data_IF_736777553822
#
_entry.id   IF_736777553822
#
_cell.length_a   1.000
_cell.length_b   1.000
_cell.length_c   1.000
_cell.angle_alpha   90.00
_cell.angle_beta   90.00
_cell.angle_gamma   90.00
#
_symmetry.space_group_name_H-M   'P 1'
#
loop_
_entity.id
_entity.type
_entity.pdbx_description
1 polymer ?
#
# COMPACT_ATOMS: atom_id res chain seq x y z
N UNK A 1 53.42 32.05 -10.31
CA UNK A 1 54.18 33.16 -9.47
C UNK A 1 53.13 33.73 -8.44
N UNK A 2 53.21 33.75 -7.00
CA UNK A 2 52.56 34.41 -6.26
C UNK A 2 52.19 35.92 -6.04
N UNK A 3 51.48 36.61 -4.79
CA UNK A 3 50.19 36.35 -4.18
C UNK A 3 49.77 37.25 -4.29
N UNK A 4 48.49 37.05 -3.15
CA UNK A 4 48.31 38.52 -2.24
C UNK A 4 46.68 38.37 -2.22
N UNK A 5 45.53 38.81 -1.45
CA UNK A 5 45.74 38.66 0.14
C UNK A 5 43.95 39.08 0.50
N UNK A 6 43.87 37.85 1.47
CA UNK A 6 43.09 38.39 2.85
C UNK A 6 41.86 39.08 3.08
N UNK A 7 40.43 38.19 3.25
CA UNK A 7 40.33 37.68 4.98
C UNK A 7 39.68 39.42 5.40
N UNK A 8 38.22 38.66 5.67
CA UNK A 8 36.97 39.29 6.65
C UNK A 8 36.22 38.25 6.50
N UNK A 9 36.04 37.63 8.07
CA UNK A 9 34.99 38.12 9.06
C UNK A 9 35.12 37.17 10.08
N UNK A 10 35.39 37.77 11.65
CA UNK A 10 35.88 36.80 12.95
C UNK A 10 34.09 37.04 13.39
N UNK A 11 33.38 36.84 14.17
CA UNK A 11 33.02 36.82 15.56
C UNK A 11 33.33 36.66 16.29
N UNK A 12 33.56 37.83 17.38
CA UNK A 12 34.03 38.23 18.80
C UNK A 12 32.98 37.62 19.89
N UNK A 13 33.73 36.95 20.82
CA UNK A 13 33.01 36.35 22.09
C UNK A 13 32.88 37.23 23.04
N UNK A 14 31.92 36.97 24.00
CA UNK A 14 32.38 37.31 25.64
C UNK A 14 31.75 36.06 26.64
N UNK A 15 32.64 36.00 27.36
CA UNK A 15 32.54 34.97 28.58
C UNK A 15 32.47 35.49 29.92
N UNK A 16 31.81 35.58 30.62
CA UNK A 16 31.76 35.33 32.31
C UNK A 16 30.38 35.80 32.67
N UNK A 17 29.66 35.14 34.01
CA UNK A 17 30.43 34.22 35.22
C UNK A 17 29.26 33.47 35.61
N UNK A 18 29.40 32.35 35.91
CA UNK A 18 29.70 32.00 37.71
C UNK A 18 27.92 32.51 38.64
N UNK A 19 27.62 31.30 39.84
CA UNK A 19 27.87 30.06 39.76
C UNK A 19 26.79 29.52 40.25
N UNK A 20 26.28 28.21 40.90
CA UNK A 20 25.66 27.54 41.48
C UNK A 20 25.14 25.96 41.35
N UNK A 21 25.60 24.96 41.75
CA UNK A 21 24.80 23.64 41.55
C UNK A 21 24.70 23.63 43.55
N UNK A 22 23.33 23.30 43.71
CA UNK A 22 23.33 21.59 43.84
C UNK A 22 21.93 20.95 43.18
N UNK A 23 22.12 19.38 42.56
CA UNK A 23 20.99 18.68 42.13
C UNK A 23 20.08 18.52 43.16
N UNK A 24 18.65 18.88 42.39
CA UNK A 24 17.67 17.75 42.88
C UNK A 24 16.52 17.54 42.40
N UNK A 25 16.79 16.13 41.51
CA UNK A 25 16.31 14.89 40.61
C UNK A 25 14.61 15.05 40.92
N UNK A 26 13.80 15.65 39.85
CA UNK A 26 12.88 15.49 39.74
C UNK A 26 11.84 16.60 37.90
N UNK A 27 12.18 15.32 36.99
CA UNK A 27 11.14 15.80 36.16
C UNK A 27 10.49 14.90 36.08
N UNK A 28 8.91 15.11 36.46
CA UNK A 28 7.70 14.06 36.08
C UNK A 28 7.79 14.20 34.66
N UNK A 29 7.84 12.86 33.99
CA UNK A 29 7.28 12.68 32.58
C UNK A 29 6.06 12.29 32.77
N UNK A 30 5.22 12.90 32.52
CA UNK A 30 4.05 12.82 32.99
C UNK A 30 3.23 12.12 31.13
N UNK A 31 3.12 11.19 31.23
CA UNK A 31 2.23 10.28 30.24
C UNK A 31 2.20 10.26 28.72
N UNK A 32 2.83 9.64 28.14
CA UNK A 32 3.54 9.27 27.06
C UNK A 32 3.42 7.76 26.86
N UNK A 33 2.45 7.33 27.92
CA UNK A 33 2.04 5.83 28.28
C UNK A 33 0.77 5.51 27.61
N UNK A 34 -0.05 5.94 26.42
CA UNK A 34 -1.17 5.45 26.07
C UNK A 34 -1.07 4.62 24.67
N UNK A 35 -0.24 3.32 24.84
CA UNK A 35 -0.33 2.72 23.69
C UNK A 35 -1.46 2.34 23.66
N UNK A 36 -2.16 2.76 22.19
CA UNK A 36 -3.77 1.74 22.15
C UNK A 36 -3.58 0.78 22.40
N UNK A 37 -4.17 -0.34 22.89
CA UNK A 37 -4.02 -2.14 22.57
C UNK A 37 -3.91 -2.56 21.69
N UNK A 38 -3.22 -3.10 20.93
CA UNK A 38 -3.53 -3.91 19.34
C UNK A 38 -4.16 -4.17 19.32
N UNK A 39 -5.29 -4.08 18.57
CA UNK A 39 -6.61 -4.76 18.23
C UNK A 39 -6.36 -6.36 18.33
N UNK A 40 -7.06 -6.92 18.46
CA UNK A 40 -6.90 -8.46 18.46
C UNK A 40 -7.30 -8.17 17.11
N UNK A 41 -6.28 -9.52 16.26
CA UNK A 41 -6.49 -9.53 15.27
C UNK A 41 -7.70 -10.63 15.11
N UNK A 42 -8.41 -10.53 14.15
CA UNK A 42 -9.91 -11.15 14.41
C UNK A 42 -8.70 -12.80 14.16
N UNK A 43 -9.48 -14.10 14.98
CA UNK A 43 -8.87 -15.08 14.92
C UNK A 43 -9.45 -16.25 13.44
N UNK A 44 -9.87 -15.75 12.66
CA UNK A 44 -10.54 -16.06 11.18
C UNK A 44 -9.51 -15.57 10.35
N UNK A 45 -9.49 -16.22 9.34
CA UNK A 45 -8.24 -15.91 7.72
C UNK A 45 -9.15 -14.76 7.11
N UNK A 46 -8.27 -13.26 7.34
CA UNK A 46 -8.50 -12.25 6.45
C UNK A 46 -9.01 -12.59 5.13
N UNK A 47 -10.10 -12.18 4.91
CA UNK A 47 -10.99 -11.83 3.21
C UNK A 47 -10.42 -11.02 2.73
N UNK A 48 -10.15 -9.97 3.24
CA UNK A 48 -9.19 -8.52 2.61
C UNK A 48 -8.14 -7.63 3.73
N UNK A 49 -6.99 -7.22 3.43
CA UNK A 49 -5.78 -6.36 3.90
C UNK A 49 -6.12 -5.02 3.44
N UNK A 50 -5.75 -3.88 4.27
CA UNK A 50 -5.26 -2.64 4.16
C UNK A 50 -4.15 -1.83 4.03
N UNK A 51 -3.66 -2.04 3.10
CA UNK A 51 -2.25 -1.41 2.52
C UNK A 51 -2.68 0.28 2.59
N UNK A 52 -1.76 0.57 3.62
CA UNK A 52 -1.97 2.31 3.73
C UNK A 52 -3.48 3.33 3.03
N UNK A 53 -4.52 2.14 3.14
CA UNK A 53 -5.96 2.63 3.26
C UNK A 53 -6.55 2.06 1.72
N UNK A 54 -5.67 1.60 1.28
CA UNK A 54 -6.21 0.57 -0.14
C UNK A 54 -6.28 -0.46 0.28
N UNK A 55 -7.51 -1.13 -0.16
CA UNK A 55 -7.68 -2.41 -0.12
C UNK A 55 -7.47 -3.27 -0.84
N UNK A 56 -6.74 -4.56 -0.61
CA UNK A 56 -6.24 -5.61 -1.40
C UNK A 56 -7.00 -7.32 -0.98
N UNK A 57 -7.47 -7.79 -1.47
CA UNK A 57 -8.08 -8.82 -1.60
C UNK A 57 -7.82 -10.12 -1.60
N UNK A 58 -7.74 -10.99 -0.21
CA UNK A 58 -7.21 -12.01 0.18
C UNK A 58 -7.02 -12.77 -0.89
N UNK A 59 -7.16 -13.28 -1.88
CA UNK A 59 -7.43 -14.84 -2.99
C UNK A 59 -6.73 -14.92 -3.81
N UNK A 60 -6.63 -16.05 -4.06
CA UNK A 60 -5.68 -16.86 -4.91
C UNK A 60 -6.28 -16.71 -6.39
N UNK A 61 -5.56 -17.12 -7.73
CA UNK A 61 -5.65 -16.75 -8.99
C UNK A 61 -7.03 -17.76 -9.44
N UNK A 62 -7.18 -18.76 -8.78
CA UNK A 62 -8.55 -19.39 -8.70
C UNK A 62 -9.44 -18.84 -8.33
N UNK A 63 -9.92 -18.31 -7.13
CA UNK A 63 -10.78 -17.27 -6.63
C UNK A 63 -11.10 -16.49 -7.00
N UNK A 64 -10.06 -15.95 -7.78
CA UNK A 64 -10.05 -14.53 -8.18
C UNK A 64 -11.10 -14.51 -10.02
N UNK A 65 -10.97 -15.79 -10.53
CA UNK A 65 -11.17 -16.34 -11.66
C UNK A 65 -12.89 -17.11 -11.45
N UNK A 66 -13.14 -17.12 -10.47
CA UNK A 66 -14.30 -18.00 -9.67
C UNK A 66 -15.29 -16.65 -9.42
N UNK A 67 -14.77 -16.11 -8.61
CA UNK A 67 -15.46 -14.52 -8.67
C UNK A 67 -15.44 -13.46 -9.89
N UNK A 68 -14.63 -13.33 -10.88
CA UNK A 68 -15.45 -12.63 -12.21
C UNK A 68 -16.15 -13.47 -12.58
N UNK A 69 -16.32 -14.81 -12.81
CA UNK A 69 -17.53 -15.74 -13.67
C UNK A 69 -18.47 -15.19 -13.23
N UNK A 70 -18.15 -15.16 -11.57
CA UNK A 70 -20.00 -15.14 -11.16
C UNK A 70 -20.08 -13.32 -11.39
N UNK A 71 -19.77 -12.77 -11.38
CA UNK A 71 -20.07 -11.46 -12.05
C UNK A 71 -20.75 -11.49 -13.12
N UNK A 72 -19.99 -12.13 -13.89
CA UNK A 72 -20.35 -12.21 -15.48
C UNK A 72 -22.01 -12.77 -15.44
N UNK A 73 -21.82 -13.81 -14.71
CA UNK A 73 -23.10 -14.60 -14.59
C UNK A 73 -24.48 -13.49 -13.79
N UNK A 74 -23.81 -13.20 -13.05
CA UNK A 74 -24.99 -12.04 -12.35
C UNK A 74 -25.49 -10.76 -12.88
N UNK A 75 -24.68 -11.04 -14.06
CA UNK A 75 -24.95 -9.80 -15.05
C UNK A 75 -24.42 -8.12 -14.35
N UNK A 76 -23.76 -8.27 -13.43
CA UNK A 76 -23.15 -7.02 -12.72
C UNK A 76 -21.42 -6.60 -13.39
N UNK A 77 -22.02 -5.03 -13.93
CA UNK A 77 -20.39 -4.79 -14.14
C UNK A 77 -19.56 -4.11 -13.17
N UNK A 78 -17.98 -4.88 -12.42
CA UNK A 78 -17.58 -4.56 -11.99
C UNK A 78 -16.11 -4.27 -12.33
N UNK A 79 -15.45 -3.82 -11.38
CA UNK A 79 -14.01 -3.34 -11.96
C UNK A 79 -13.24 -4.21 -10.96
N UNK A 80 -12.15 -4.76 -11.36
CA UNK A 80 -11.23 -5.70 -11.16
C UNK A 80 -9.81 -4.98 -10.94
N UNK A 81 -9.51 -4.59 -10.30
CA UNK A 81 -8.09 -3.60 -10.09
C UNK A 81 -6.99 -4.43 -9.45
N UNK A 82 -5.77 -4.66 -10.08
CA UNK A 82 -4.22 -5.19 -9.76
C UNK A 82 -3.79 -4.08 -8.68
N UNK A 83 -3.53 -4.34 -7.77
CA UNK A 83 -3.68 -3.34 -6.61
C UNK A 83 -1.96 -3.88 -6.84
N UNK A 84 -1.09 -2.57 -7.09
CA UNK A 84 0.82 -3.12 -6.64
C UNK A 84 0.98 -2.07 -6.14
N UNK A 85 2.45 -1.74 -5.82
CA UNK A 85 2.77 -0.52 -4.87
C UNK A 85 2.72 0.64 -5.49
N UNK A 86 3.03 0.89 -6.80
CA UNK A 86 3.19 2.41 -7.47
C UNK A 86 1.45 2.69 -6.90
N UNK A 87 0.30 2.00 -7.35
CA UNK A 87 -0.94 2.25 -7.02
C UNK A 87 -1.32 2.40 -5.40
N UNK A 88 -0.70 1.67 -4.76
CA UNK A 88 -0.85 2.16 -3.39
C UNK A 88 -0.10 3.74 -3.05
N UNK A 89 0.34 3.55 -3.68
CA UNK A 89 2.03 5.52 -3.34
C UNK A 89 0.63 6.06 -4.43
N UNK A 90 0.34 6.09 -5.36
CA UNK A 90 -0.70 7.28 -5.87
C UNK A 90 -2.02 7.67 -5.12
N UNK A 91 -2.76 6.70 -4.57
CA UNK A 91 -3.45 6.43 -3.83
C UNK A 91 -3.47 7.45 -2.58
N UNK A 92 -2.11 7.78 -1.81
CA UNK A 92 -1.70 8.50 -0.76
C UNK A 92 -2.01 10.10 -1.40
N UNK A 93 -1.73 10.49 -2.88
CA UNK A 93 -1.43 11.68 -3.25
C UNK A 93 -3.03 11.61 -4.20
N UNK A 94 -4.03 10.95 -4.31
CA UNK A 94 -4.88 11.06 -5.04
C UNK A 94 -6.20 10.46 -4.54
N UNK A 95 -7.15 11.17 -3.87
CA UNK A 95 -8.24 10.84 -3.23
C UNK A 95 -8.98 10.00 -3.81
N UNK A 96 -9.39 10.73 -5.04
CA UNK A 96 -9.84 10.10 -6.22
C UNK A 96 -9.75 8.79 -6.66
N UNK A 97 -8.51 8.34 -6.88
CA UNK A 97 -7.54 6.92 -7.36
C UNK A 97 -8.16 6.23 -6.21
N UNK A 98 -7.85 6.78 -4.99
CA UNK A 98 -8.25 5.57 -3.92
C UNK A 98 -9.95 5.46 -3.69
N UNK A 99 -10.48 6.33 -3.91
CA UNK A 99 -12.03 5.96 -3.75
C UNK A 99 -12.10 5.09 -4.77
N UNK A 100 -11.80 5.05 -6.01
CA UNK A 100 -12.19 4.47 -7.34
C UNK A 100 -11.56 2.43 -7.05
N UNK A 101 -10.26 2.33 -6.39
CA UNK A 101 -9.82 1.61 -6.21
C UNK A 101 -10.27 0.48 -5.17
N UNK A 102 -11.26 1.34 -3.84
CA UNK A 102 -11.71 0.43 -2.74
C UNK A 102 -13.09 0.44 -2.99
N UNK A 103 -13.31 1.08 -4.23
CA UNK A 103 -14.98 0.81 -4.89
C UNK A 103 -15.19 -0.13 -5.73
N UNK A 104 -13.76 -0.77 -5.79
CA UNK A 104 -13.59 -1.69 -7.13
C UNK A 104 -14.52 -2.68 -6.15
N UNK A 105 -14.92 -4.38 -7.63
CA UNK A 105 -15.63 -5.70 -7.41
C UNK A 105 -14.36 -6.27 -6.69
N UNK A 106 -13.01 -6.17 -7.54
CA UNK A 106 -12.29 -7.08 -6.90
C UNK A 106 -10.71 -6.32 -7.20
N UNK A 107 -10.04 -5.86 -5.34
CA UNK A 107 -8.66 -5.32 -5.72
C UNK A 107 -7.41 -6.54 -5.62
N UNK A 108 -6.94 -7.12 -6.82
CA UNK A 108 -6.33 -8.33 -6.56
C UNK A 108 -4.58 -8.08 -6.26
N UNK A 109 -4.09 -9.10 -5.39
CA UNK A 109 -2.65 -8.58 -5.12
C UNK A 109 -1.48 -8.52 -5.87
N UNK A 110 -0.93 -7.10 -6.81
CA UNK A 110 0.10 -7.36 -7.56
C UNK A 110 1.37 -7.53 -7.07
N UNK A 111 2.51 -7.93 -7.39
CA UNK A 111 4.06 -7.45 -7.06
C UNK A 111 3.81 -8.00 -5.45
N UNK A 112 5.51 -8.56 -5.20
CA UNK A 112 5.38 -9.04 -4.07
C UNK A 112 5.64 -7.81 -2.79
N UNK A 113 5.44 -7.04 -2.73
CA UNK A 113 5.77 -5.98 -1.94
C UNK A 113 4.23 -5.89 -1.44
N UNK A 114 3.03 -5.83 -2.01
CA UNK A 114 1.68 -5.96 -1.61
C UNK A 114 1.72 -7.25 -1.38
N UNK A 115 1.66 -8.70 -1.80
CA UNK A 115 1.82 -9.33 -0.91
C UNK A 115 2.20 -9.81 0.30
N UNK A 116 3.98 -9.55 0.63
CA UNK A 116 4.13 -9.32 1.93
C UNK A 116 3.11 -8.41 2.85
N UNK A 117 3.37 -7.10 2.57
CA UNK A 117 2.07 -6.16 3.29
C UNK A 117 0.93 -6.78 3.79
N UNK A 118 0.17 -7.85 2.58
CA UNK A 118 -1.02 -8.46 3.33
C UNK A 118 -0.83 -9.41 4.20
N UNK A 119 0.02 -10.39 3.70
CA UNK A 119 0.49 -11.62 4.57
C UNK A 119 0.74 -11.00 6.37
N UNK A 120 1.29 -9.92 6.83
CA UNK A 120 1.74 -9.01 7.47
C UNK A 120 0.71 -8.86 8.78
N UNK A 121 -0.51 -8.57 7.56
CA UNK A 121 -2.30 -8.51 8.32
C UNK A 121 -2.45 -9.48 8.90
N UNK A 122 -2.08 -10.80 8.09
CA UNK A 122 -2.68 -12.08 8.49
C UNK A 122 -3.64 -12.97 7.46
N UNK A 123 -3.44 -11.97 6.16
CA UNK A 123 -4.04 -12.38 5.00
C UNK A 123 -2.94 -13.90 4.62
N UNK A 124 -3.77 -15.36 4.46
CA UNK A 124 -3.12 -16.22 3.65
C UNK A 124 -2.76 -16.10 1.83
N UNK A 125 -1.63 -15.42 1.94
CA UNK A 125 -1.75 -15.19 0.27
C UNK A 125 -0.52 -15.43 0.19
N UNK A 126 -0.15 -16.25 -1.07
CA UNK A 126 1.35 -16.54 -1.13
C UNK A 126 1.70 -16.83 -2.46
N UNK A 127 1.04 -15.99 -3.60
CA UNK A 127 1.27 -15.91 -4.67
C UNK A 127 0.69 -14.08 -5.26
N UNK A 128 1.23 -13.64 -6.36
CA UNK A 128 0.56 -12.48 -6.86
C UNK A 128 -0.33 -13.24 -7.71
N UNK A 129 -1.55 -12.42 -7.99
CA UNK A 129 -1.97 -12.14 -9.31
C UNK A 129 -2.32 -10.79 -10.17
N UNK A 130 -1.21 -11.03 -10.92
CA UNK A 130 -0.85 -9.89 -11.80
C UNK A 130 -1.99 -9.64 -13.11
N UNK A 131 -1.83 -8.72 -13.78
CA UNK A 131 -2.85 -8.59 -14.54
C UNK A 131 -2.54 -9.54 -16.00
N UNK A 132 -1.54 -9.23 -16.10
CA UNK A 132 -0.90 -9.96 -17.52
C UNK A 132 -1.33 -11.60 -17.61
N UNK A 133 -0.56 -12.54 -15.70
CA UNK A 133 -0.71 -13.51 -15.69
C UNK A 133 -2.28 -13.82 -15.32
N UNK A 134 -3.52 -13.22 -15.05
CA UNK A 134 -5.14 -12.87 -15.46
C UNK A 134 -5.22 -13.27 -17.06
N UNK A 135 -4.75 -12.62 -17.93
CA UNK A 135 -5.34 -12.30 -19.12
C UNK A 135 -5.60 -13.98 -19.96
N UNK A 136 -4.71 -15.21 -19.96
CA UNK A 136 -4.30 -16.32 -20.19
C UNK A 136 -5.91 -17.01 -19.87
N UNK A 137 -5.82 -17.61 -18.17
CA UNK A 137 -6.78 -18.22 -18.02
C UNK A 137 -8.10 -17.48 -18.28
N UNK A 138 -8.34 -15.77 -18.08
CA UNK A 138 -9.70 -15.65 -18.60
C UNK A 138 -10.24 -15.97 -19.22
N UNK A 139 -9.26 -15.27 -20.30
CA UNK A 139 -9.57 -15.90 -21.90
C UNK A 139 -9.60 -17.47 -22.33
N UNK A 140 -9.49 -18.35 -21.54
CA UNK A 140 -9.41 -19.29 -21.61
C UNK A 140 -10.92 -19.61 -20.99
N UNK A 141 -11.57 -19.34 -19.79
CA UNK A 141 -12.90 -19.32 -19.11
C UNK A 141 -13.85 -18.57 -20.05
N UNK A 142 -13.28 -17.69 -20.42
CA UNK A 142 -14.60 -17.14 -21.76
C UNK A 142 -14.93 -18.11 -22.87
N UNK A 143 -13.77 -18.61 -23.39
CA UNK A 143 -13.99 -20.04 -24.77
C UNK A 143 -14.52 -20.66 -24.25
N UNK A 144 -14.21 -21.34 -22.64
CA UNK A 144 -14.98 -22.23 -22.44
C UNK A 144 -16.65 -22.31 -22.12
N UNK A 145 -16.69 -21.04 -21.34
CA UNK A 145 -18.40 -20.62 -20.66
C UNK A 145 -19.41 -19.48 -21.78
N UNK A 146 -18.74 -19.67 -23.06
CA UNK A 146 -18.95 -18.53 -24.31
C UNK A 146 -19.54 -17.36 -23.74
N UNK A 147 -18.37 -16.85 -23.07
CA UNK A 147 -18.28 -15.07 -22.68
C UNK A 147 -17.71 -14.49 -23.39
N UNK A 148 -18.40 -12.87 -23.94
CA UNK A 148 -17.79 -12.41 -24.90
C UNK A 148 -16.42 -11.81 -24.15
N UNK A 149 -15.08 -11.58 -25.09
CA UNK A 149 -14.20 -10.90 -24.38
C UNK A 149 -14.18 -9.45 -25.24
N UNK A 150 -13.55 -8.33 -24.90
CA UNK A 150 -13.22 -6.95 -25.84
C UNK A 150 -11.69 -6.58 -25.24
N UNK A 151 -10.92 -6.47 -26.29
CA UNK A 151 -9.75 -6.10 -26.19
C UNK A 151 -9.62 -4.22 -26.32
N UNK A 152 -8.88 -3.78 -25.08
CA UNK A 152 -9.08 -2.26 -25.37
C UNK A 152 -8.09 -1.46 -25.07
N UNK A 153 -7.31 -1.15 -25.85
CA UNK A 153 -6.08 -0.31 -25.38
C UNK A 153 -4.69 -0.77 -26.22
N UNK A 154 -3.72 -0.05 -26.35
CA UNK A 154 -3.02 -0.37 -26.69
C UNK A 154 -2.46 0.64 -28.12
N UNK A 155 -0.76 0.78 -28.76
CA UNK A 155 -0.97 1.39 -30.35
C UNK A 155 -1.45 0.55 -30.87
N UNK A 156 -1.79 1.58 -31.95
CA UNK A 156 -2.10 0.50 -33.58
C UNK A 156 -1.13 -0.59 -33.97
N UNK A 157 -1.63 -1.57 -34.01
CA UNK A 157 -0.85 -2.37 -34.06
C UNK A 157 -0.84 -4.08 -33.62
#
# INVERSE_FOLDING_TARGET
>A
MSPAGSRWFQPSGDRSGEAGRPLHRRTHVAGLDQAQPARSLPTGRLTEARILGVRVDCLDMRTALERVERFVEDGVTQLVATVNAEFVMRAQEDREFARVLNSAGLCLPDGIGVVWAARRQGCALDQTVSGVDLIQPLAAMCARRGFKLFLLGAAPG
#
